data_IF_252152096693
#
_entry.id   IF_252152096693
#
_cell.length_a   1.000
_cell.length_b   1.000
_cell.length_c   1.000
_cell.angle_alpha   90.00
_cell.angle_beta   90.00
_cell.angle_gamma   90.00
#
_symmetry.space_group_name_H-M   'P 1'
#
loop_
_entity.id
_entity.type
_entity.pdbx_description
1 polymer ?
#
# COMPACT_ATOMS: atom_id res chain seq x y z
N UNK A 1 -2.97 11.89 -16.37
CA UNK A 1 -2.98 11.80 -15.15
C UNK A 1 -2.94 13.09 -14.27
N UNK A 2 -3.56 13.97 -13.62
CA UNK A 2 -3.49 15.29 -12.77
C UNK A 2 -3.54 14.86 -10.98
N UNK A 3 -3.69 13.88 -10.40
CA UNK A 3 -4.23 13.36 -9.35
C UNK A 3 -5.22 14.53 -8.73
N UNK A 4 -5.78 15.42 -9.01
CA UNK A 4 -7.06 15.99 -8.90
C UNK A 4 -8.32 15.82 -8.56
N UNK A 5 -8.25 15.22 -7.08
CA UNK A 5 -9.71 14.77 -6.77
C UNK A 5 -10.60 16.31 -6.72
N UNK A 6 -12.29 16.58 -7.17
CA UNK A 6 -12.86 17.63 -7.09
C UNK A 6 -13.34 17.65 -5.61
N UNK A 7 -13.18 19.34 -5.34
CA UNK A 7 -13.46 19.33 -3.69
C UNK A 7 -15.14 18.84 -3.32
N UNK A 8 -15.93 18.73 -4.48
CA UNK A 8 -17.44 18.57 -4.22
C UNK A 8 -17.38 16.62 -4.24
N UNK A 9 -16.17 16.27 -4.45
CA UNK A 9 -16.17 14.39 -4.27
C UNK A 9 -15.61 14.13 -2.85
N UNK A 10 -16.59 13.76 -1.80
CA UNK A 10 -15.48 12.88 -0.82
C UNK A 10 -15.51 11.59 -1.00
N UNK A 11 -14.49 11.26 -0.58
CA UNK A 11 -13.35 10.68 -0.13
C UNK A 11 -14.03 9.29 1.00
N UNK A 12 -14.14 8.08 0.68
CA UNK A 12 -14.49 7.00 1.34
C UNK A 12 -14.25 7.39 3.22
N UNK A 13 -13.04 7.64 3.41
CA UNK A 13 -12.68 7.85 5.00
C UNK A 13 -13.52 9.80 5.57
N UNK A 14 -13.86 10.39 4.45
CA UNK A 14 -14.44 11.47 4.75
C UNK A 14 -16.01 10.81 5.32
N UNK A 15 -16.73 10.47 4.43
CA UNK A 15 -17.83 9.56 4.85
C UNK A 15 -17.95 8.96 5.61
N UNK A 16 -17.10 8.02 6.13
CA UNK A 16 -16.63 7.04 7.21
C UNK A 16 -16.59 8.13 8.49
N UNK A 17 -15.87 9.32 8.29
CA UNK A 17 -16.05 9.67 9.21
C UNK A 17 -16.59 10.67 9.69
N UNK A 18 -17.45 10.99 9.11
CA UNK A 18 -18.79 11.69 9.10
C UNK A 18 -19.70 11.11 10.08
N UNK A 19 -20.16 9.66 9.28
CA UNK A 19 -20.37 8.71 10.17
C UNK A 19 -20.37 7.92 11.46
N UNK A 20 -18.82 8.77 12.26
CA UNK A 20 -18.37 8.24 13.67
C UNK A 20 -17.44 7.01 13.45
N UNK A 21 -16.84 7.11 12.75
CA UNK A 21 -15.83 6.26 12.25
C UNK A 21 -14.00 7.14 12.83
N UNK A 22 -13.41 6.30 13.36
CA UNK A 22 -12.23 6.93 13.36
C UNK A 22 -11.40 6.15 11.81
N UNK A 23 -10.79 7.06 11.07
CA UNK A 23 -10.07 6.97 9.78
C UNK A 23 -8.94 7.15 9.94
N UNK A 24 -8.19 5.90 9.29
CA UNK A 24 -6.70 5.88 8.82
C UNK A 24 -6.19 6.05 7.49
N UNK A 25 -5.03 5.89 7.01
CA UNK A 25 -3.97 5.91 6.00
C UNK A 25 -3.03 5.50 6.26
N UNK A 26 -2.54 4.28 5.80
CA UNK A 26 -1.09 3.74 5.83
C UNK A 26 -0.85 3.59 4.29
N UNK A 27 0.61 4.17 4.18
CA UNK A 27 1.42 4.08 3.29
C UNK A 27 1.37 4.86 2.45
N UNK A 28 0.92 4.28 0.48
CA UNK A 28 0.90 5.01 -0.40
C UNK A 28 0.27 5.86 -0.43
N UNK A 29 0.02 7.03 -1.15
CA UNK A 29 -0.57 8.89 -1.35
C UNK A 29 -0.51 8.80 -2.62
N UNK A 30 -1.09 8.69 -3.66
CA UNK A 30 -1.12 8.58 -5.28
C UNK A 30 -2.02 9.54 -5.80
N UNK A 31 -2.70 10.14 -4.83
CA UNK A 31 -3.78 11.54 -5.15
C UNK A 31 -3.49 12.63 -4.52
N UNK A 32 -2.62 12.73 -4.23
CA UNK A 32 -2.02 13.86 -4.45
C UNK A 32 -1.48 14.60 -5.20
N UNK A 33 -2.01 15.78 -5.84
CA UNK A 33 -0.95 16.15 -7.20
C UNK A 33 0.49 16.93 -6.77
N UNK A 34 0.98 16.72 -7.97
CA UNK A 34 2.60 17.16 -7.67
C UNK A 34 2.61 18.41 -6.59
N UNK A 35 2.11 19.69 -7.13
CA UNK A 35 2.19 21.19 -6.52
C UNK A 35 1.73 21.39 -5.11
N UNK A 36 1.77 19.85 -4.60
CA UNK A 36 0.83 19.83 -2.92
C UNK A 36 1.74 18.69 -2.18
N UNK A 37 2.50 18.22 -3.13
CA UNK A 37 3.44 16.95 -2.49
C UNK A 37 4.44 17.30 -1.54
N UNK A 38 4.71 18.46 -1.40
CA UNK A 38 5.38 19.27 -0.35
C UNK A 38 5.19 19.10 0.98
N UNK A 39 6.57 18.98 1.99
CA UNK A 39 6.62 19.63 3.36
C UNK A 39 5.89 20.72 3.56
N UNK A 40 5.83 21.48 2.75
CA UNK A 40 4.91 23.10 3.06
C UNK A 40 3.80 23.20 2.50
N UNK A 41 3.05 21.93 1.63
CA UNK A 41 1.62 21.67 1.93
C UNK A 41 1.54 22.55 0.08
N UNK A 42 0.40 23.03 0.30
CA UNK A 42 -0.83 22.73 0.69
C UNK A 42 -0.91 21.72 0.82
N UNK A 43 -1.89 21.64 1.96
CA UNK A 43 -2.40 20.10 3.05
C UNK A 43 -3.83 19.78 2.47
N UNK A 44 -4.81 20.26 1.85
CA UNK A 44 -5.99 20.59 1.73
C UNK A 44 -6.34 19.16 0.69
N UNK A 45 -5.32 18.51 0.08
CA UNK A 45 -5.14 17.20 -0.56
C UNK A 45 -4.40 16.34 -0.19
N UNK A 46 -4.12 16.05 0.87
CA UNK A 46 -3.37 15.28 1.41
C UNK A 46 -4.45 14.07 2.17
N UNK A 47 -4.15 13.16 2.47
CA UNK A 47 -5.08 12.05 3.32
C UNK A 47 -5.94 13.04 4.26
N UNK A 48 -5.16 13.90 5.14
CA UNK A 48 -5.87 14.46 6.44
C UNK A 48 -7.00 15.42 5.60
N UNK A 49 -6.33 16.18 4.68
CA UNK A 49 -7.08 17.13 3.96
C UNK A 49 -8.62 16.52 3.04
N UNK A 50 -8.39 15.49 3.02
CA UNK A 50 -9.30 14.87 2.20
C UNK A 50 -10.08 13.57 3.35
N UNK A 51 -9.96 13.30 4.41
CA UNK A 51 -11.23 13.47 5.72
C UNK A 51 -10.60 11.58 6.11
N UNK A 52 -8.93 12.03 5.91
CA UNK A 52 -8.81 10.64 6.93
C UNK A 52 -7.79 11.45 8.36
N UNK A 53 -8.65 10.77 9.44
CA UNK A 53 -7.94 11.71 10.48
C UNK A 53 -6.28 11.37 10.78
N UNK A 54 -5.74 10.27 10.22
CA UNK A 54 -4.69 9.49 10.94
C UNK A 54 -4.01 9.40 9.38
N UNK A 55 -2.73 9.92 9.08
CA UNK A 55 -2.00 9.33 8.00
C UNK A 55 -0.24 8.72 8.22
N UNK A 56 0.05 7.74 8.00
CA UNK A 56 1.51 7.48 7.89
C UNK A 56 1.47 6.63 6.42
N UNK A 57 2.68 7.59 5.81
CA UNK A 57 3.14 7.18 4.64
C UNK A 57 3.89 7.79 3.91
N UNK A 58 3.48 8.25 2.20
CA UNK A 58 4.32 8.56 1.54
C UNK A 58 3.58 9.16 0.48
N UNK A 59 3.69 10.42 -0.20
CA UNK A 59 3.02 11.04 -1.10
C UNK A 59 3.97 10.70 -2.58
N UNK A 60 3.48 10.17 -3.14
CA UNK A 60 3.98 9.69 -4.86
C UNK A 60 3.39 8.28 -5.20
N UNK A 61 3.85 8.13 -6.16
CA UNK A 61 3.83 6.83 -6.42
C UNK A 61 4.49 5.18 -6.32
N UNK A 62 5.80 5.76 -6.01
CA UNK A 62 6.40 5.04 -4.77
C UNK A 62 7.48 4.95 -4.11
N UNK A 63 7.71 4.48 -3.30
CA UNK A 63 9.07 4.95 -2.17
C UNK A 63 10.06 3.49 -2.11
N UNK A 64 11.33 4.41 -1.26
CA UNK A 64 12.51 3.38 -0.98
C UNK A 64 11.92 3.05 0.09
N UNK A 65 12.48 1.76 0.21
CA UNK A 65 11.64 0.87 1.70
C UNK A 65 12.69 1.26 2.84
N UNK A 66 13.81 1.47 2.58
CA UNK A 66 14.41 1.82 3.50
C UNK A 66 15.22 2.77 4.52
N UNK A 67 14.65 3.73 3.24
CA UNK A 67 14.40 5.40 3.88
C UNK A 67 14.06 5.68 2.87
N UNK A 68 12.55 6.04 3.08
CA UNK A 68 11.70 6.69 2.29
C UNK A 68 11.79 8.19 2.85
N UNK A 69 10.90 8.75 1.88
CA UNK A 69 10.35 10.26 2.02
C UNK A 69 8.97 9.95 2.97
N UNK A 70 8.71 9.78 4.37
CA UNK A 70 7.83 9.43 4.98
C UNK A 70 6.75 10.57 5.98
N UNK A 71 5.98 10.30 6.26
CA UNK A 71 5.01 11.63 6.78
C UNK A 71 4.31 10.64 8.10
N UNK A 72 3.89 11.77 8.74
CA UNK A 72 3.32 11.11 9.87
C UNK A 72 2.10 12.69 9.81
N UNK A 73 0.55 12.18 9.12
CA UNK A 73 0.23 13.59 8.88
C UNK A 73 0.49 14.23 7.98
N UNK A 74 0.97 15.10 8.40
CA UNK A 74 1.25 16.87 7.69
C UNK A 74 3.29 16.63 7.98
N UNK A 75 3.63 16.18 8.92
CA UNK A 75 5.40 16.05 9.21
C UNK A 75 5.80 15.03 8.97
N UNK A 76 6.77 15.83 8.20
CA UNK A 76 7.97 14.57 8.11
C UNK A 76 8.81 14.08 8.93
N UNK A 77 8.81 12.56 8.97
CA UNK A 77 9.40 11.59 9.85
C UNK A 77 10.78 10.26 9.29
N UNK A 78 11.33 10.39 10.25
CA UNK A 78 12.26 9.47 9.70
C UNK A 78 12.60 8.27 10.82
N UNK A 79 11.65 7.80 10.87
CA UNK A 79 11.77 6.05 11.76
C UNK A 79 12.72 5.26 11.84
N UNK A 80 13.32 5.45 10.66
CA UNK A 80 14.72 4.79 10.32
C UNK A 80 15.82 5.06 10.60
N UNK A 81 16.22 5.84 11.04
CA UNK A 81 17.41 7.04 11.80
C UNK A 81 17.48 6.06 12.86
N UNK A 82 18.84 5.91 12.92
CA UNK A 82 19.48 4.79 14.04
C UNK A 82 19.03 3.33 14.24
N UNK A 83 18.20 2.55 13.05
CA UNK A 83 17.61 1.57 13.71
C UNK A 83 18.09 0.82 12.07
N UNK A 84 19.41 0.16 11.98
CA UNK A 84 19.56 -0.45 11.42
C UNK A 84 18.80 -1.94 11.08
N UNK A 85 18.45 -2.08 9.61
CA UNK A 85 17.36 -3.41 9.17
C UNK A 85 16.11 -2.36 9.28
N UNK A 86 15.77 -1.11 9.54
CA UNK A 86 14.50 -0.72 9.94
C UNK A 86 14.11 -0.94 8.14
N UNK A 87 12.56 -1.54 7.88
CA UNK A 87 11.49 -1.61 6.25
C UNK A 87 10.64 -0.85 6.66
N UNK A 88 10.04 -0.07 5.44
CA UNK A 88 8.35 1.17 5.66
C UNK A 88 7.47 -0.24 5.84
N UNK A 89 8.20 -1.97 5.33
CA UNK A 89 6.49 -2.18 5.44
C UNK A 89 6.14 -2.77 6.75
N UNK A 90 7.07 -3.40 7.88
CA UNK A 90 7.34 -3.49 8.96
C UNK A 90 6.82 -1.95 9.63
N UNK A 91 7.55 -1.62 10.03
CA UNK A 91 7.41 -0.02 10.48
C UNK A 91 5.74 0.88 10.14
N UNK A 92 5.10 0.26 9.22
CA UNK A 92 3.90 0.81 8.47
C UNK A 92 2.95 -0.03 9.74
N UNK A 93 2.90 -1.51 9.33
CA UNK A 93 2.25 -2.51 10.26
C UNK A 93 1.99 -1.91 11.71
N UNK A 94 3.49 -2.05 12.09
CA UNK A 94 3.07 -1.60 13.74
C UNK A 94 2.91 -0.14 14.10
N UNK A 95 3.01 0.50 13.11
CA UNK A 95 2.52 2.45 13.69
C UNK A 95 0.73 1.76 13.19
N UNK A 96 0.49 0.98 12.50
CA UNK A 96 -1.13 1.00 12.08
C UNK A 96 -1.72 -0.22 13.30
N UNK A 97 -1.19 -0.56 13.87
CA UNK A 97 -1.50 -1.36 14.90
C UNK A 97 -1.69 -0.97 16.12
N UNK A 98 -0.35 -0.33 16.58
CA UNK A 98 -0.53 0.74 17.45
C UNK A 98 -1.47 1.86 17.63
N UNK A 99 -1.45 2.07 16.30
CA UNK A 99 -2.75 2.71 16.18
C UNK A 99 -4.45 2.53 16.10
N UNK A 100 -4.25 1.32 15.76
CA UNK A 100 -5.68 0.43 16.33
C UNK A 100 -5.98 0.33 17.64
N UNK A 101 -4.95 -0.01 18.27
CA UNK A 101 -4.99 -0.46 19.72
C UNK A 101 -5.20 0.57 20.10
N UNK A 102 -4.73 1.82 20.39
CA UNK A 102 -5.20 2.89 21.02
C UNK A 102 -6.50 3.24 20.95
N UNK A 103 -6.97 3.39 20.09
CA UNK A 103 -8.25 3.75 19.06
C UNK A 103 -9.09 2.71 20.70
N UNK A 104 -9.30 1.59 20.10
CA UNK A 104 -9.89 0.21 21.16
C UNK A 104 -9.63 0.46 22.81
N UNK A 105 -8.24 0.38 23.02
CA UNK A 105 -8.15 0.95 24.40
C UNK A 105 -8.81 2.12 25.44
N UNK A 106 -9.26 3.13 24.19
CA UNK A 106 -10.09 4.11 24.46
C UNK A 106 -11.73 4.18 24.59
N UNK A 107 -11.64 3.82 23.44
CA UNK A 107 -13.29 3.17 23.30
C UNK A 107 -13.31 2.27 21.90
N UNK A 108 -13.64 1.08 23.01
CA UNK A 108 -14.02 -0.47 22.34
C UNK A 108 -14.99 -0.36 21.10
N UNK A 109 -16.18 0.43 21.78
CA UNK A 109 -16.94 0.74 20.45
C UNK A 109 -16.95 1.51 19.59
N UNK A 110 -15.99 1.93 19.06
CA UNK A 110 -15.76 3.14 18.00
C UNK A 110 -15.34 2.15 16.69
N UNK A 111 -16.29 2.20 15.84
CA UNK A 111 -15.75 1.46 14.64
C UNK A 111 -14.15 2.23 13.98
N UNK A 112 -13.88 1.60 13.43
CA UNK A 112 -12.34 1.79 12.56
C UNK A 112 -12.45 1.81 11.10
N UNK A 113 -12.24 2.65 10.41
CA UNK A 113 -11.55 2.03 9.06
C UNK A 113 -10.10 2.47 8.82
N UNK A 114 -9.62 1.35 8.16
CA UNK A 114 -7.89 1.51 8.12
C UNK A 114 -8.20 1.01 6.57
N UNK A 115 -7.28 2.25 5.42
CA UNK A 115 -7.04 2.00 3.79
C UNK A 115 -5.24 1.57 4.41
N UNK A 116 -4.77 0.29 3.98
CA UNK A 116 -3.35 -0.18 4.43
C UNK A 116 -3.35 -0.02 2.40
N UNK A 117 -2.05 0.47 2.24
CA UNK A 117 -1.69 0.66 0.89
C UNK A 117 -0.10 0.42 0.57
N UNK A 118 0.45 -0.36 1.33
CA UNK A 118 1.98 -0.71 1.38
C UNK A 118 2.23 -0.51 -0.68
N UNK A 119 3.51 0.09 -0.29
CA UNK A 119 4.28 0.24 -1.49
C UNK A 119 4.99 -0.82 -2.43
N UNK A 120 5.11 -1.95 -1.40
CA UNK A 120 5.51 -2.94 -2.16
C UNK A 120 4.31 -3.67 -2.65
N UNK A 121 4.33 -4.53 -3.55
CA UNK A 121 5.85 -5.09 -4.36
C UNK A 121 5.71 -3.76 -5.72
N UNK A 122 5.10 -3.01 -5.60
CA UNK A 122 6.28 -1.79 -6.83
C UNK A 122 7.47 -1.74 -6.96
N UNK A 123 8.47 -1.09 -7.62
CA UNK A 123 9.58 -0.83 -7.93
C UNK A 123 9.79 0.65 -6.26
N UNK A 124 10.83 0.62 -6.10
CA UNK A 124 12.16 -0.10 -6.37
C UNK A 124 11.79 -1.58 -5.15
N UNK A 125 12.15 -2.68 -5.22
CA UNK A 125 11.85 -3.87 -5.17
C UNK A 125 13.32 -4.15 -3.91
N UNK A 126 12.64 -4.01 -2.54
CA UNK A 126 13.60 -4.02 -1.85
C UNK A 126 13.36 -4.68 -0.39
N UNK A 127 12.76 -6.30 -0.95
CA UNK A 127 12.54 -6.68 0.53
C UNK A 127 13.34 -7.39 1.14
N UNK A 128 13.46 -7.65 2.45
CA UNK A 128 14.23 -8.30 3.34
C UNK A 128 15.32 -9.15 2.74
N UNK A 129 16.26 -9.59 3.61
CA UNK A 129 16.84 -10.75 2.94
C UNK A 129 16.31 -11.90 3.63
N UNK A 130 15.63 -12.20 5.01
CA UNK A 130 14.63 -13.42 5.42
C UNK A 130 13.91 -13.55 4.19
N UNK A 131 13.18 -12.18 4.00
CA UNK A 131 12.10 -13.09 2.76
C UNK A 131 12.58 -13.36 1.48
N UNK A 132 13.37 -13.13 1.01
CA UNK A 132 14.40 -13.64 -0.17
C UNK A 132 14.87 -14.71 0.07
N UNK A 133 15.42 -14.99 0.86
CA UNK A 133 16.00 -16.84 1.61
C UNK A 133 14.52 -17.79 1.75
N UNK A 134 13.64 -17.19 1.97
CA UNK A 134 12.72 -18.07 2.58
C UNK A 134 11.76 -18.37 1.19
N UNK A 135 11.66 -17.20 0.42
CA UNK A 135 11.16 -17.42 -0.71
C UNK A 135 12.32 -18.90 -1.89
N UNK A 136 13.25 -18.29 -2.04
CA UNK A 136 14.00 -18.96 -2.81
C UNK A 136 13.75 -19.82 -2.34
N UNK A 137 13.81 -20.54 -1.20
CA UNK A 137 13.72 -22.33 -0.53
C UNK A 137 12.33 -23.14 -0.37
N UNK A 138 11.20 -22.40 -1.36
CA UNK A 138 10.27 -22.51 -1.70
C UNK A 138 10.30 -23.25 -3.57
N UNK A 139 11.32 -23.01 -4.15
CA UNK A 139 11.66 -23.24 -5.64
C UNK A 139 10.73 -22.86 -6.20
N UNK A 140 9.92 -22.06 -6.01
CA UNK A 140 8.75 -21.82 -6.60
C UNK A 140 8.57 -21.56 -7.98
N UNK A 141 9.80 -20.85 -8.42
CA UNK A 141 9.95 -20.05 -9.53
C UNK A 141 11.32 -20.93 -11.04
N UNK A 142 11.48 -21.98 -10.30
CA UNK A 142 12.08 -22.22 -11.05
C UNK A 142 12.28 -23.21 -12.08
N UNK A 143 10.97 -23.59 -12.82
CA UNK A 143 10.90 -24.01 -14.21
C UNK A 143 10.21 -22.73 -15.03
N UNK A 144 10.91 -21.60 -14.83
CA UNK A 144 10.17 -20.17 -15.15
C UNK A 144 9.21 -19.92 -15.10
N UNK A 145 8.90 -18.37 -15.64
CA UNK A 145 7.66 -17.85 -15.80
C UNK A 145 6.07 -18.28 -16.71
N UNK A 146 6.71 -19.22 -17.73
CA UNK A 146 5.65 -19.88 -18.41
C UNK A 146 4.69 -21.09 -17.53
N UNK A 147 5.77 -21.75 -17.15
CA UNK A 147 5.11 -22.71 -16.15
C UNK A 147 4.55 -22.23 -14.69
N UNK A 148 4.91 -21.41 -14.37
CA UNK A 148 4.61 -20.62 -13.30
C UNK A 148 2.84 -20.23 -13.85
N UNK A 149 3.10 -19.30 -14.81
CA UNK A 149 1.37 -19.17 -15.46
C UNK A 149 0.54 -19.74 -15.71
N UNK A 150 0.84 -21.14 -16.18
CA UNK A 150 -0.03 -22.58 -16.48
C UNK A 150 -0.88 -22.91 -15.22
N UNK A 151 0.40 -23.09 -14.02
CA UNK A 151 -0.01 -23.39 -12.64
C UNK A 151 -0.96 -22.30 -11.72
N UNK A 152 -0.54 -21.08 -12.16
CA UNK A 152 -1.39 -19.86 -11.44
C UNK A 152 -3.25 -19.98 -12.38
N UNK A 153 -2.84 -20.02 -13.89
CA UNK A 153 -4.41 -20.35 -14.53
C UNK A 153 -5.37 -21.99 -13.98
N UNK A 154 -4.90 -22.90 -13.95
CA UNK A 154 -5.26 -24.11 -13.62
C UNK A 154 -5.93 -23.99 -11.87
N UNK A 155 -4.62 -23.13 -11.15
CA UNK A 155 -4.92 -23.22 -9.71
C UNK A 155 -6.32 -21.72 -9.51
N UNK A 156 -6.57 -20.71 -10.29
CA UNK A 156 -7.69 -19.41 -10.58
C UNK A 156 -8.90 -20.48 -11.01
N UNK A 157 -8.65 -21.58 -11.36
CA UNK A 157 -10.12 -22.49 -11.98
C UNK A 157 -10.54 -22.89 -11.21
N UNK A 158 -9.59 -23.87 -10.40
CA UNK A 158 -10.15 -25.05 -9.50
C UNK A 158 -10.46 -24.22 -8.03
N UNK A 159 -9.77 -23.51 -7.64
CA UNK A 159 -10.53 -22.05 -6.65
C UNK A 159 -12.10 -21.67 -6.94
N UNK A 160 -12.60 -21.59 -8.32
CA UNK A 160 -13.86 -20.74 -9.10
C UNK A 160 -13.00 -19.07 -9.00
N UNK A 161 -12.17 -19.00 -9.07
CA UNK A 161 -11.61 -17.08 -8.78
C UNK A 161 -12.03 -16.86 -10.54
N UNK A 162 -11.84 -17.86 -11.64
CA UNK A 162 -11.71 -17.62 -13.04
C UNK A 162 -13.10 -18.61 -13.49
N UNK A 163 -13.84 -18.46 -14.78
CA UNK A 163 -14.80 -20.02 -14.70
C UNK A 163 -13.82 -20.26 -16.01
N UNK A 164 -14.29 -21.83 -15.27
CA UNK A 164 -13.75 -23.36 -16.06
C UNK A 164 -13.35 -23.46 -17.04
N UNK A 165 -14.29 -22.53 -17.93
CA UNK A 165 -14.11 -22.88 -19.28
C UNK A 165 -12.90 -21.61 -19.77
N UNK A 166 -12.80 -20.71 -18.71
CA UNK A 166 -11.80 -20.19 -19.18
C UNK A 166 -10.35 -20.34 -20.32
N UNK A 167 -10.00 -19.89 -21.05
CA UNK A 167 -8.84 -20.25 -22.07
C UNK A 167 -7.85 -19.27 -21.43
N UNK A 168 -6.66 -20.00 -21.27
CA UNK A 168 -5.42 -18.98 -21.35
C UNK A 168 -4.80 -18.19 -22.33
N UNK A 169 -4.83 -17.24 -22.45
CA UNK A 169 -4.59 -16.29 -23.09
C UNK A 169 -3.39 -16.40 -24.01
N UNK A 170 -3.04 -16.93 -25.55
CA UNK A 170 -1.52 -16.59 -25.55
C UNK A 170 -0.45 -15.62 -25.47
N UNK A 171 0.75 -16.20 -25.63
CA UNK A 171 1.64 -14.72 -25.38
C UNK A 171 1.85 -13.74 -26.20
N UNK A 172 1.56 -12.65 -25.94
CA UNK A 172 1.39 -11.66 -27.26
C UNK A 172 2.89 -11.88 -28.32
N UNK A 173 2.30 -11.58 -29.76
CA UNK A 173 3.55 -11.87 -30.49
C UNK A 173 4.93 -10.82 -30.42
N UNK A 174 4.17 -9.50 -29.87
CA UNK A 174 5.11 -8.39 -29.36
C UNK A 174 5.78 -8.03 -27.74
N UNK A 175 5.77 -9.15 -27.53
CA UNK A 175 6.28 -8.93 -26.07
C UNK A 175 7.27 -9.87 -25.95
N UNK A 176 8.65 -9.58 -25.78
CA UNK A 176 9.64 -10.75 -25.67
C UNK A 176 9.44 -11.35 -24.33
N UNK A 177 9.45 -12.87 -24.86
CA UNK A 177 9.35 -13.94 -23.90
C UNK A 177 10.55 -13.68 -22.36
N UNK A 178 10.27 -13.64 -21.29
CA UNK A 178 11.26 -13.89 -20.09
C UNK A 178 12.09 -15.08 -20.14
#
# INVERSE_FOLDING_TARGET
YNSIIPRDKATVGRVLRDNGYSTAWFGKDHNTPAFAASAVGPFDRWPTGMGFEYFYGFVGGDANQWQPNLFRNTTQIYPFQGKPGWNLVTGMADDAIDWVTRIHQTDPSKPVFVKYAPGATHAPHHPTQEWVAKIRAMHLFDDGYEKLRERIFENQKKLGVIPKDAKLAPWPADVLKP
#
